data_IF_793686582559
#
_entry.id   IF_793686582559
#
_cell.length_a   1.000
_cell.length_b   1.000
_cell.length_c   1.000
_cell.angle_alpha   90.00
_cell.angle_beta   90.00
_cell.angle_gamma   90.00
#
_symmetry.space_group_name_H-M   'P 1'
#
loop_
_entity.id
_entity.type
_entity.pdbx_description
1 polymer ?
#
# COMPACT_ATOMS: atom_id res chain seq x y z
N UNK A 1 9.95 -20.05 -26.15
CA UNK A 1 9.93 -21.19 -25.36
C UNK A 1 10.99 -22.27 -25.62
N UNK A 2 11.76 -22.08 -26.95
CA UNK A 2 13.22 -23.01 -27.32
C UNK A 2 13.76 -22.52 -26.24
N UNK A 3 14.30 -21.52 -25.83
CA UNK A 3 15.74 -20.98 -25.27
C UNK A 3 15.93 -20.98 -23.86
N UNK A 4 14.06 -21.38 -23.19
CA UNK A 4 14.12 -21.25 -21.85
C UNK A 4 14.43 -22.79 -20.60
N UNK A 5 14.76 -23.60 -21.92
CA UNK A 5 14.64 -25.01 -21.86
C UNK A 5 16.49 -25.09 -21.42
N UNK A 6 17.57 -24.44 -22.14
CA UNK A 6 19.03 -24.63 -21.68
C UNK A 6 19.79 -23.59 -20.68
N UNK A 7 18.61 -22.65 -19.98
CA UNK A 7 19.08 -21.65 -19.38
C UNK A 7 18.96 -21.82 -17.64
N UNK A 8 20.47 -21.35 -16.96
CA UNK A 8 20.34 -21.55 -15.88
C UNK A 8 19.48 -21.18 -15.02
N UNK A 9 18.94 -21.49 -13.85
CA UNK A 9 17.51 -21.16 -12.86
C UNK A 9 17.75 -21.70 -11.65
N UNK A 10 16.43 -21.19 -10.95
CA UNK A 10 16.27 -21.22 -9.46
C UNK A 10 15.60 -22.60 -8.96
N UNK A 11 16.27 -23.26 -7.74
CA UNK A 11 15.29 -25.07 -8.01
C UNK A 11 14.24 -24.69 -7.01
N UNK A 12 13.77 -23.67 -6.76
CA UNK A 12 12.20 -23.51 -5.99
C UNK A 12 11.18 -23.46 -7.02
N UNK A 13 10.17 -24.32 -6.82
CA UNK A 13 8.70 -24.64 -7.76
C UNK A 13 8.46 -23.10 -8.00
N UNK A 14 8.23 -22.97 -9.21
CA UNK A 14 6.87 -21.81 -9.89
C UNK A 14 5.62 -22.36 -9.23
N UNK A 15 5.07 -21.12 -8.52
CA UNK A 15 3.44 -21.48 -8.07
C UNK A 15 2.34 -21.06 -9.04
N UNK A 16 2.95 -20.30 -10.02
CA UNK A 16 1.81 -19.34 -10.77
C UNK A 16 1.67 -18.12 -10.00
N UNK A 17 1.97 -17.02 -10.77
CA UNK A 17 1.93 -15.66 -10.07
C UNK A 17 3.05 -14.81 -10.33
N UNK A 18 2.67 -13.41 -10.29
CA UNK A 18 3.63 -12.30 -9.82
C UNK A 18 4.62 -12.25 -8.72
N UNK A 19 5.45 -11.55 -8.62
CA UNK A 19 5.78 -11.69 -6.81
C UNK A 19 4.76 -11.37 -6.30
N UNK A 20 4.50 -12.51 -5.11
CA UNK A 20 3.34 -11.93 -4.47
C UNK A 20 3.68 -12.20 -3.47
N UNK A 21 3.34 -11.57 -1.60
CA UNK A 21 3.40 -12.60 -0.71
C UNK A 21 2.77 -14.03 -0.61
N UNK A 22 3.15 -14.57 -0.33
CA UNK A 22 2.45 -16.31 -0.20
C UNK A 22 1.28 -15.62 0.65
N UNK A 23 0.24 -15.41 0.13
CA UNK A 23 -1.15 -14.62 1.13
C UNK A 23 -1.76 -15.55 2.13
N UNK A 24 -1.35 -15.48 3.62
CA UNK A 24 -2.52 -15.56 4.48
C UNK A 24 -2.61 -17.50 4.57
N UNK A 25 -2.62 -17.70 5.62
CA UNK A 25 -2.95 -18.70 6.25
C UNK A 25 -1.41 -19.88 6.82
N UNK A 26 -2.03 -20.72 7.66
CA UNK A 26 -0.24 -21.10 8.37
C UNK A 26 0.33 -22.27 7.92
N UNK A 27 1.52 -22.30 8.03
CA UNK A 27 2.40 -21.58 8.38
C UNK A 27 2.88 -20.45 6.79
N UNK A 28 2.10 -19.71 7.02
CA UNK A 28 2.64 -18.69 5.10
C UNK A 28 3.28 -18.37 4.99
N UNK A 29 4.52 -19.02 5.23
CA UNK A 29 5.69 -18.58 4.14
C UNK A 29 6.31 -17.07 4.83
N UNK A 30 6.03 -17.37 6.24
CA UNK A 30 7.25 -15.76 6.75
C UNK A 30 7.55 -16.83 8.35
N UNK A 31 8.80 -16.04 8.53
CA UNK A 31 9.25 -15.69 9.60
C UNK A 31 8.70 -15.07 10.80
N UNK A 32 8.21 -16.13 12.31
CA UNK A 32 7.59 -15.75 13.33
C UNK A 32 8.45 -14.47 13.74
N UNK A 33 9.78 -14.27 13.78
CA UNK A 33 11.08 -13.04 14.36
C UNK A 33 11.58 -12.85 13.34
N UNK A 34 12.38 -11.48 13.66
CA UNK A 34 13.33 -10.91 13.02
C UNK A 34 14.84 -11.31 13.05
N UNK A 35 15.06 -11.72 14.23
CA UNK A 35 16.50 -11.44 14.86
C UNK A 35 16.73 -13.53 14.34
N UNK A 36 17.22 -13.62 13.23
CA UNK A 36 17.62 -15.12 12.68
C UNK A 36 19.13 -15.40 12.56
N UNK A 37 19.47 -15.91 13.17
CA UNK A 37 21.11 -16.95 13.46
C UNK A 37 21.16 -17.44 12.11
N UNK A 38 22.49 -16.90 11.18
CA UNK A 38 22.40 -17.99 10.04
C UNK A 38 24.08 -18.70 10.02
N UNK A 39 24.15 -19.72 10.10
CA UNK A 39 25.19 -20.50 9.46
C UNK A 39 25.61 -20.59 8.21
N UNK A 40 27.23 -20.41 7.60
CA UNK A 40 27.59 -20.09 6.52
C UNK A 40 28.34 -21.53 6.17
N UNK A 41 28.32 -22.51 5.60
CA UNK A 41 29.70 -23.83 5.01
C UNK A 41 29.60 -23.24 3.85
N UNK A 42 30.66 -23.20 3.13
CA UNK A 42 31.63 -22.85 2.00
C UNK A 42 31.99 -23.78 1.43
N UNK A 43 31.94 -24.78 2.10
CA UNK A 43 32.58 -26.17 1.74
C UNK A 43 32.14 -26.72 0.49
N UNK A 44 33.40 -26.62 -0.67
CA UNK A 44 32.80 -27.33 -1.48
C UNK A 44 32.32 -25.68 -3.14
N UNK A 45 32.61 -24.80 -2.13
CA UNK A 45 32.53 -24.12 -3.23
C UNK A 45 34.17 -23.19 -3.83
N UNK A 46 34.35 -23.12 -5.13
CA UNK A 46 35.59 -22.78 -5.79
C UNK A 46 35.86 -21.24 -5.86
N UNK A 47 35.19 -19.94 -4.74
CA UNK A 47 35.33 -18.81 -4.75
C UNK A 47 35.49 -18.88 -3.22
N UNK A 48 37.06 -18.20 -2.90
CA UNK A 48 37.42 -18.17 -1.75
C UNK A 48 37.12 -16.94 -0.73
N UNK A 49 36.14 -16.11 -1.32
CA UNK A 49 35.34 -15.24 -1.10
C UNK A 49 33.90 -15.40 -0.77
N UNK A 50 33.76 -16.62 -1.04
CA UNK A 50 32.13 -16.81 -0.84
C UNK A 50 31.20 -16.31 -0.34
N UNK A 51 31.91 -16.74 1.63
CA UNK A 51 31.14 -16.58 2.69
C UNK A 51 30.80 -14.77 2.63
N UNK A 52 32.24 -13.88 2.44
CA UNK A 52 32.00 -12.57 2.37
C UNK A 52 30.98 -11.64 1.58
N UNK A 53 30.81 -12.27 0.37
CA UNK A 53 29.83 -12.22 -0.83
C UNK A 53 28.12 -12.71 -0.24
N UNK A 54 28.48 -13.95 0.23
CA UNK A 54 26.73 -14.37 0.75
C UNK A 54 26.25 -13.33 1.41
N UNK A 55 27.05 -13.07 2.99
CA UNK A 55 27.26 -12.02 4.03
C UNK A 55 26.49 -10.78 3.73
N UNK A 56 27.22 -9.96 2.14
CA UNK A 56 26.68 -8.93 1.22
C UNK A 56 25.87 -8.84 1.05
N UNK A 57 25.24 -10.54 0.64
CA UNK A 57 23.71 -10.12 -0.21
C UNK A 57 22.88 -10.15 1.35
N UNK A 58 22.76 -11.20 2.40
CA UNK A 58 22.55 -10.92 3.52
C UNK A 58 21.56 -8.98 4.05
N UNK A 59 23.22 -8.56 3.99
CA UNK A 59 22.97 -7.26 4.53
C UNK A 59 22.21 -6.21 3.36
N UNK A 60 22.37 -6.83 2.13
CA UNK A 60 21.49 -5.80 1.27
C UNK A 60 19.75 -6.27 2.08
N UNK A 61 19.65 -7.49 2.03
CA UNK A 61 18.18 -7.53 2.30
C UNK A 61 17.71 -7.06 3.77
N UNK A 62 18.54 -6.84 4.75
CA UNK A 62 18.34 -6.51 6.03
C UNK A 62 18.41 -4.75 5.77
N UNK A 63 18.91 -4.24 4.84
CA UNK A 63 18.89 -2.92 4.76
C UNK A 63 16.99 -2.35 3.82
N UNK A 64 16.81 -3.48 2.98
CA UNK A 64 15.56 -3.59 2.61
C UNK A 64 14.57 -3.90 3.55
N UNK A 65 14.81 -4.48 4.37
CA UNK A 65 13.43 -5.03 5.39
C UNK A 65 13.98 -5.20 6.61
N UNK A 66 13.71 -3.60 7.40
CA UNK A 66 14.37 -2.91 8.74
C UNK A 66 13.92 -4.14 9.93
N UNK A 67 13.08 -4.99 9.44
CA UNK A 67 12.23 -6.22 10.43
C UNK A 67 13.01 -7.02 10.79
N UNK A 68 14.12 -7.16 9.58
CA UNK A 68 15.41 -8.53 10.58
C UNK A 68 16.41 -8.20 10.77
N UNK A 69 17.27 -8.88 11.93
CA UNK A 69 18.73 -8.79 11.91
C UNK A 69 19.34 -9.97 11.72
N UNK A 70 20.13 -10.36 11.15
CA UNK A 70 21.26 -11.91 11.16
C UNK A 70 22.28 -11.69 11.53
N UNK A 71 22.49 -12.52 12.45
CA UNK A 71 23.31 -13.04 12.98
C UNK A 71 24.28 -14.10 12.84
N UNK A 72 25.81 -14.32 12.12
CA UNK A 72 26.16 -15.45 11.90
C UNK A 72 27.27 -15.99 13.28
N UNK A 73 26.69 -17.54 12.83
CA UNK A 73 26.85 -18.52 14.01
C UNK A 73 27.70 -19.49 13.31
N UNK A 74 28.61 -20.35 13.72
CA UNK A 74 29.58 -22.03 13.42
C UNK A 74 28.23 -22.43 12.71
N UNK A 75 28.16 -23.60 11.64
CA UNK A 75 27.76 -24.31 11.70
C UNK A 75 26.86 -25.41 12.94
N UNK A 76 25.84 -25.80 12.57
CA UNK A 76 25.18 -26.96 13.18
C UNK A 76 25.10 -26.67 15.04
N UNK A 77 24.94 -25.20 14.85
CA UNK A 77 24.75 -24.50 16.43
C UNK A 77 23.07 -24.51 16.74
N UNK A 78 22.43 -25.15 15.80
CA UNK A 78 20.89 -24.76 15.64
C UNK A 78 20.40 -23.45 15.24
N UNK A 79 21.08 -23.18 14.78
CA UNK A 79 20.37 -22.36 13.31
C UNK A 79 19.53 -21.80 13.00
N UNK A 80 18.96 -20.72 12.56
CA UNK A 80 17.54 -20.54 11.81
C UNK A 80 17.67 -20.73 10.37
N UNK A 81 18.84 -20.26 9.81
CA UNK A 81 19.26 -20.17 8.29
C UNK A 81 20.26 -21.11 8.44
N UNK A 82 20.68 -22.09 7.44
CA UNK A 82 21.72 -23.02 7.17
C UNK A 82 21.70 -22.50 5.37
N UNK A 83 23.27 -22.39 5.24
CA UNK A 83 23.34 -21.90 3.97
C UNK A 83 24.54 -22.50 3.49
N UNK A 84 24.53 -23.82 2.61
CA UNK A 84 25.68 -24.79 2.05
C UNK A 84 25.77 -24.90 0.85
N UNK A 85 27.27 -25.26 0.08
CA UNK A 85 27.51 -25.80 -0.66
C UNK A 85 27.23 -27.08 -1.11
N UNK A 86 26.13 -27.97 -1.89
CA UNK A 86 26.28 -29.53 -2.45
C UNK A 86 26.26 -29.75 -3.31
N UNK A 87 26.31 -31.05 -4.18
CA UNK A 87 26.03 -31.53 -4.56
C UNK A 87 24.87 -32.79 -5.43
N UNK A 88 24.94 -33.52 -5.86
CA UNK A 88 23.28 -34.72 -6.43
C UNK A 88 22.51 -34.90 -4.72
N UNK A 89 23.64 -35.06 -3.63
CA UNK A 89 22.75 -35.46 -2.34
C UNK A 89 22.24 -34.77 -1.83
N UNK A 90 22.54 -33.02 -1.65
CA UNK A 90 22.09 -31.99 -1.52
C UNK A 90 20.54 -31.50 -2.28
N UNK A 91 20.79 -31.76 -3.12
CA UNK A 91 19.79 -31.29 -4.48
C UNK A 91 19.96 -32.33 -5.43
N UNK A 92 19.32 -32.95 -5.98
CA UNK A 92 19.11 -34.30 -6.75
C UNK A 92 19.66 -33.94 -8.26
N UNK A 93 18.92 -32.64 -8.61
CA UNK A 93 19.16 -31.27 -9.68
C UNK A 93 20.33 -31.05 -10.00
N UNK A 94 21.36 -31.28 -8.93
CA UNK A 94 22.35 -30.40 -8.72
C UNK A 94 23.56 -30.83 -9.85
N UNK A 95 24.42 -30.35 -10.37
CA UNK A 95 25.45 -31.16 -11.34
C UNK A 95 24.97 -30.88 -13.41
N UNK A 96 24.07 -30.73 -13.49
CA UNK A 96 23.56 -30.71 -14.81
C UNK A 96 23.80 -29.05 -15.33
N UNK A 97 24.73 -28.99 -16.73
CA UNK A 97 25.07 -28.12 -17.60
C UNK A 97 23.50 -27.63 -17.78
N UNK A 98 23.40 -26.40 -17.40
CA UNK A 98 22.26 -25.41 -17.55
C UNK A 98 20.89 -25.67 -16.54
N UNK A 99 21.32 -26.23 -15.89
CA UNK A 99 20.03 -26.73 -14.62
C UNK A 99 20.08 -25.78 -13.33
N UNK A 100 19.57 -26.30 -11.85
CA UNK A 100 19.66 -25.89 -10.91
C UNK A 100 20.76 -25.18 -10.58
N UNK A 101 20.82 -23.77 -10.33
CA UNK A 101 22.01 -23.09 -9.92
C UNK A 101 21.77 -23.14 -8.08
N UNK A 102 20.97 -22.91 -7.33
CA UNK A 102 20.57 -23.54 -5.79
C UNK A 102 18.95 -23.31 -5.86
N UNK A 103 19.11 -23.89 -4.34
CA UNK A 103 17.11 -23.77 -4.06
C UNK A 103 17.32 -23.40 -2.53
N UNK A 104 16.14 -22.54 -2.11
CA UNK A 104 15.94 -22.26 -0.81
C UNK A 104 14.85 -22.73 -0.42
N UNK A 105 14.59 -22.86 0.90
CA UNK A 105 13.69 -23.63 1.63
C UNK A 105 12.35 -21.62 2.01
N UNK A 106 11.32 -22.10 1.80
CA UNK A 106 10.12 -20.81 2.46
C UNK A 106 10.39 -21.06 3.84
N UNK A 107 10.46 -19.96 4.53
CA UNK A 107 10.49 -20.19 6.02
C UNK A 107 8.96 -21.13 6.72
N UNK A 108 9.47 -21.86 7.94
CA UNK A 108 10.73 -21.79 8.84
C UNK A 108 11.70 -22.72 8.16
N UNK A 109 11.96 -23.18 6.97
CA UNK A 109 12.37 -24.71 7.10
C UNK A 109 13.91 -23.73 6.82
N UNK A 110 14.09 -22.72 6.66
CA UNK A 110 15.41 -21.90 6.49
C UNK A 110 16.72 -23.05 5.61
N UNK A 111 16.83 -23.15 4.63
CA UNK A 111 17.85 -23.90 4.29
C UNK A 111 17.89 -23.17 3.09
N UNK A 112 19.10 -23.03 2.35
CA UNK A 112 19.42 -22.53 0.72
C UNK A 112 21.14 -23.65 0.79
N UNK A 113 20.69 -23.88 -0.29
CA UNK A 113 21.63 -24.92 -0.93
C UNK A 113 22.53 -23.89 -2.24
N UNK A 114 23.51 -23.92 -2.59
CA UNK A 114 24.50 -23.61 -3.57
C UNK A 114 24.80 -24.73 -4.20
N UNK A 115 24.92 -25.17 -5.75
CA UNK A 115 25.16 -26.22 -6.33
C UNK A 115 26.80 -26.00 -6.20
N UNK A 116 27.43 -27.16 -5.90
CA UNK A 116 28.80 -26.98 -5.46
C UNK A 116 29.85 -27.76 -7.00
N UNK A 117 28.82 -27.87 -7.88
CA UNK A 117 29.55 -28.54 -9.34
C UNK A 117 29.61 -27.12 -10.00
N UNK A 118 28.92 -26.02 -10.21
CA UNK A 118 28.97 -24.73 -10.77
C UNK A 118 30.66 -23.60 -10.38
N UNK A 119 30.96 -23.25 -11.12
CA UNK A 119 31.98 -22.29 -11.64
C UNK A 119 31.58 -20.68 -11.05
N UNK A 120 31.44 -20.67 -9.87
CA UNK A 120 31.25 -19.37 -9.34
C UNK A 120 32.31 -18.30 -8.93
N UNK A 121 31.41 -17.21 -9.33
CA UNK A 121 31.85 -15.64 -10.00
C UNK A 121 31.52 -15.20 -8.35
N UNK A 122 32.33 -14.16 -8.31
CA UNK A 122 31.83 -13.06 -7.33
C UNK A 122 30.57 -12.64 -7.76
N UNK A 123 29.92 -12.24 -8.65
CA UNK A 123 28.51 -11.36 -9.50
C UNK A 123 27.47 -12.43 -9.67
N UNK A 124 27.85 -14.03 -10.01
CA UNK A 124 26.93 -14.86 -10.14
C UNK A 124 26.70 -15.12 -8.41
N UNK A 125 27.67 -15.40 -7.82
CA UNK A 125 26.59 -16.08 -6.76
C UNK A 125 26.25 -14.72 -5.93
N UNK A 126 26.62 -13.45 -6.08
CA UNK A 126 25.67 -12.26 -5.47
C UNK A 126 24.18 -12.56 -5.83
N UNK A 127 24.26 -12.68 -7.14
CA UNK A 127 22.78 -12.47 -7.82
C UNK A 127 22.25 -13.40 -7.32
N UNK A 128 22.52 -14.85 -7.51
CA UNK A 128 22.07 -16.06 -6.63
C UNK A 128 21.38 -15.75 -5.27
N UNK A 129 22.74 -15.71 -4.66
CA UNK A 129 22.79 -15.31 -2.91
C UNK A 129 21.21 -14.87 -3.02
N UNK A 130 21.21 -13.31 -3.64
CA UNK A 130 20.02 -12.62 -3.74
C UNK A 130 19.09 -13.42 -3.66
N UNK A 131 18.86 -13.33 -4.52
CA UNK A 131 17.65 -14.56 -5.52
C UNK A 131 16.74 -15.42 -4.36
N UNK A 132 18.26 -16.69 -4.01
CA UNK A 132 17.42 -17.17 -3.41
C UNK A 132 17.12 -16.73 -1.20
N UNK A 133 17.97 -16.02 -1.01
CA UNK A 133 17.62 -15.33 -0.02
C UNK A 133 16.27 -14.28 0.26
N UNK A 134 15.62 -13.98 -0.65
CA UNK A 134 14.18 -13.68 -1.39
C UNK A 134 13.33 -14.62 -1.05
N UNK A 135 13.47 -15.64 -1.28
CA UNK A 135 12.60 -17.41 -0.59
C UNK A 135 12.70 -17.67 0.41
N UNK A 136 13.98 -17.56 1.27
CA UNK A 136 14.27 -17.69 2.89
C UNK A 136 13.66 -16.67 3.09
N UNK A 137 13.42 -15.29 3.19
CA UNK A 137 12.41 -14.43 3.69
C UNK A 137 10.59 -14.71 2.84
N UNK A 138 10.18 -15.18 2.04
CA UNK A 138 9.30 -15.82 1.66
C UNK A 138 8.39 -14.87 0.83
N UNK A 139 9.91 -14.52 -0.10
CA UNK A 139 8.95 -13.75 -1.39
C UNK A 139 8.91 -15.01 -3.31
N UNK A 140 8.00 -15.12 -3.06
CA UNK A 140 7.58 -15.72 -4.56
C UNK A 140 8.47 -15.67 -5.93
N UNK A 141 8.58 -16.33 -7.05
CA UNK A 141 9.22 -15.40 -8.73
C UNK A 141 8.57 -14.81 -8.87
N UNK A 142 9.20 -13.53 -9.27
CA UNK A 142 8.63 -12.68 -10.11
C UNK A 142 8.31 -13.43 -11.75
N UNK A 143 7.32 -12.50 -12.56
CA UNK A 143 6.82 -12.71 -14.10
C UNK A 143 7.53 -11.20 -14.74
N UNK A 144 8.54 -10.57 -13.84
CA UNK A 144 8.70 -9.60 -14.55
C UNK A 144 10.60 -10.50 -15.21
N UNK A 145 10.42 -10.09 -16.55
CA UNK A 145 11.63 -10.81 -17.73
C UNK A 145 12.93 -9.03 -16.88
N UNK A 146 13.64 -9.54 -15.63
CA UNK A 146 14.39 -8.20 -15.46
C UNK A 146 14.76 -7.86 -14.22
N UNK A 147 13.43 -8.69 -13.22
CA UNK A 147 13.48 -8.50 -12.06
C UNK A 147 14.36 -9.68 -11.30
N UNK A 148 14.92 -9.28 -9.94
CA UNK A 148 15.65 -9.81 -8.83
C UNK A 148 15.28 -11.28 -8.71
N UNK A 149 13.87 -11.64 -8.48
CA UNK A 149 13.00 -12.46 -8.08
C UNK A 149 12.60 -13.41 -9.57
N UNK A 150 13.12 -13.09 -10.85
CA UNK A 150 12.53 -13.55 -11.97
C UNK A 150 13.32 -15.19 -11.65
N UNK A 151 12.58 -16.29 -12.26
CA UNK A 151 13.37 -17.87 -11.97
C UNK A 151 14.47 -18.35 -12.78
N UNK A 152 14.82 -17.04 -13.62
CA UNK A 152 16.14 -17.66 -14.77
C UNK A 152 17.29 -16.52 -14.26
N UNK A 153 18.61 -17.03 -14.50
CA UNK A 153 19.48 -16.42 -14.12
C UNK A 153 19.98 -15.41 -15.30
N UNK A 154 19.73 -14.30 -14.51
CA UNK A 154 20.41 -13.10 -14.80
C UNK A 154 20.69 -12.63 -13.49
N UNK A 155 22.05 -12.15 -13.81
CA UNK A 155 22.53 -12.09 -12.37
C UNK A 155 22.23 -9.98 -11.72
N UNK A 156 20.95 -9.92 -11.25
CA UNK A 156 20.71 -8.99 -10.42
C UNK A 156 21.38 -8.41 -9.07
N UNK A 157 22.55 -7.46 -9.01
CA UNK A 157 23.21 -7.71 -8.26
C UNK A 157 22.69 -6.74 -7.08
N UNK A 158 21.61 -6.25 -6.90
CA UNK A 158 20.76 -4.99 -6.13
C UNK A 158 19.43 -5.81 -5.78
N UNK A 159 18.84 -5.40 -4.80
CA UNK A 159 17.40 -5.38 -4.47
C UNK A 159 16.59 -4.43 -5.52
N UNK A 160 15.85 -5.15 -6.32
CA UNK A 160 14.94 -4.03 -7.47
C UNK A 160 13.62 -3.48 -6.12
N UNK A 161 13.22 -2.62 -6.92
CA UNK A 161 12.11 -1.75 -6.07
C UNK A 161 10.97 -2.74 -6.04
N UNK A 162 10.48 -3.84 -6.56
CA UNK A 162 9.31 -4.67 -7.09
C UNK A 162 10.26 -5.86 -5.51
N UNK A 163 10.60 -6.32 -5.36
CA UNK A 163 11.52 -7.42 -4.22
C UNK A 163 11.44 -6.38 -2.92
N UNK A 164 11.66 -5.25 -2.93
CA UNK A 164 11.62 -4.35 -1.64
C UNK A 164 10.38 -4.14 -1.12
N UNK A 165 9.63 -3.82 -2.33
CA UNK A 165 8.08 -3.30 -2.15
C UNK A 165 7.28 -4.62 -1.70
N UNK A 166 7.42 -6.07 -2.10
CA UNK A 166 7.38 -7.36 -1.60
C UNK A 166 7.50 -7.43 -0.42
N UNK A 167 9.27 -7.47 0.08
CA UNK A 167 9.56 -8.24 1.26
C UNK A 167 8.57 -7.01 2.43
N UNK A 168 8.52 -5.85 2.01
CA UNK A 168 7.94 -4.67 3.27
C UNK A 168 6.41 -4.83 3.50
N UNK A 169 5.46 -5.69 2.45
CA UNK A 169 4.10 -6.21 2.83
C UNK A 169 4.36 -6.81 3.78
N UNK A 170 5.50 -7.94 3.46
CA UNK A 170 5.07 -8.84 4.67
C UNK A 170 5.52 -8.05 6.03
N UNK A 171 7.10 -8.10 6.20
CA UNK A 171 7.78 -7.95 7.00
C UNK A 171 7.60 -5.83 7.46
N UNK A 172 7.96 -5.03 6.51
CA UNK A 172 7.18 -3.52 7.05
C UNK A 172 6.57 -2.85 7.97
N UNK A 173 5.77 -3.66 8.18
CA UNK A 173 5.01 -3.16 9.50
C UNK A 173 5.44 -3.56 10.76
N UNK A 174 5.80 -2.71 11.58
CA UNK A 174 6.14 -2.32 13.28
C UNK A 174 4.76 -2.58 14.49
N UNK A 175 5.10 -3.55 15.28
CA UNK A 175 4.09 -4.42 16.12
C UNK A 175 3.10 -2.76 16.08
N UNK A 176 1.75 -2.72 16.38
CA UNK A 176 0.85 -2.47 16.56
C UNK A 176 0.98 -1.57 17.94
N UNK A 177 1.22 0.05 18.26
CA UNK A 177 1.43 0.50 18.75
C UNK A 177 -0.14 1.60 19.42
N UNK A 178 -0.37 1.30 20.35
CA UNK A 178 -1.59 1.79 20.82
C UNK A 178 -1.21 3.35 21.40
N UNK A 179 -2.30 4.26 20.80
CA UNK A 179 -1.69 5.55 20.80
C UNK A 179 -2.58 5.46 22.37
N UNK A 180 -2.55 5.86 23.67
CA UNK A 180 -3.00 6.13 24.42
C UNK A 180 -3.45 7.13 24.33
N UNK A 181 -4.56 7.16 25.22
CA UNK A 181 -4.91 8.95 25.36
C UNK A 181 -6.24 9.27 24.41
N UNK A 182 -6.35 8.52 23.23
CA UNK A 182 -7.37 8.87 22.26
C UNK A 182 -8.32 7.79 21.30
N UNK A 183 -9.07 8.34 20.83
CA UNK A 183 -10.02 7.03 20.25
C UNK A 183 -11.09 7.76 19.59
N UNK A 184 -11.61 7.11 18.77
CA UNK A 184 -12.81 7.48 17.28
C UNK A 184 -14.10 6.37 17.50
N UNK A 185 -15.01 6.91 17.27
CA UNK A 185 -15.99 5.79 16.87
C UNK A 185 -16.21 5.43 15.20
N UNK A 186 -15.14 6.56 14.55
CA UNK A 186 -15.47 6.68 13.03
C UNK A 186 -14.25 6.58 12.53
N UNK A 187 -13.96 6.28 10.96
CA UNK A 187 -12.87 6.39 10.52
C UNK A 187 -11.57 7.52 11.01
N UNK A 188 -10.46 7.57 11.38
CA UNK A 188 -9.58 8.39 11.47
C UNK A 188 -8.81 8.49 9.62
N UNK A 189 -8.25 9.87 9.97
CA UNK A 189 -7.86 9.80 8.95
C UNK A 189 -6.34 10.61 8.57
N UNK A 190 -5.64 10.67 7.62
CA UNK A 190 -4.24 11.14 8.02
C UNK A 190 -3.80 11.86 6.62
N UNK A 191 -3.25 13.16 6.86
CA UNK A 191 -2.71 13.92 5.71
C UNK A 191 -1.29 14.36 6.43
N UNK A 192 -0.11 14.81 5.24
CA UNK A 192 1.02 15.15 5.58
C UNK A 192 1.47 16.62 5.14
N UNK A 193 2.09 17.52 5.71
CA UNK A 193 2.35 19.00 5.26
C UNK A 193 3.88 18.83 4.99
N UNK A 194 4.05 19.41 3.65
CA UNK A 194 5.88 18.97 3.20
C UNK A 194 6.21 20.98 3.46
N UNK A 195 7.40 21.22 4.26
CA UNK A 195 8.07 21.98 3.65
C UNK A 195 9.50 21.87 2.96
N UNK A 196 10.22 22.41 2.16
CA UNK A 196 10.77 21.72 1.05
C UNK A 196 11.31 23.13 0.98
N UNK A 197 13.11 22.54 0.82
CA UNK A 197 14.59 23.69 -0.22
C UNK A 197 15.15 23.34 -0.78
N UNK A 198 16.11 23.63 -1.12
CA UNK A 198 16.99 23.04 -2.26
C UNK A 198 18.25 21.65 -1.96
N UNK A 199 18.06 21.51 -0.38
CA UNK A 199 18.25 20.25 -0.28
C UNK A 199 17.47 19.22 0.80
N UNK A 200 16.90 19.86 1.24
CA UNK A 200 15.78 19.02 1.85
C UNK A 200 14.32 19.55 2.04
N UNK A 201 13.70 18.18 2.27
CA UNK A 201 12.41 18.15 2.26
C UNK A 201 12.52 17.43 3.68
N UNK A 202 11.12 17.91 4.13
CA UNK A 202 10.90 17.43 5.71
C UNK A 202 9.23 17.70 5.59
N UNK A 203 9.03 16.58 5.67
CA UNK A 203 7.55 16.33 5.72
C UNK A 203 6.44 15.95 7.18
N UNK A 204 5.54 16.28 7.52
CA UNK A 204 5.12 16.02 8.96
C UNK A 204 3.61 15.33 8.96
N UNK A 205 3.31 13.91 9.13
CA UNK A 205 2.31 13.53 9.31
C UNK A 205 1.20 13.92 10.00
N UNK A 206 0.21 14.31 9.64
CA UNK A 206 -0.84 14.90 10.89
C UNK A 206 -1.90 13.63 10.26
N UNK A 207 -3.12 13.82 11.82
CA UNK A 207 -3.93 12.94 11.73
C UNK A 207 -5.24 13.58 12.43
N UNK A 208 -6.24 13.42 11.71
CA UNK A 208 -7.72 13.79 12.41
C UNK A 208 -8.73 13.20 12.40
N UNK A 209 -9.85 13.09 13.26
CA UNK A 209 -10.68 12.32 13.91
C UNK A 209 -11.46 12.70 14.45
N UNK A 210 -12.76 12.06 14.25
CA UNK A 210 -14.28 12.27 15.38
C UNK A 210 -13.69 11.87 16.81
N UNK A 211 -14.77 12.69 17.68
CA UNK A 211 -14.54 12.17 19.09
C UNK A 211 -14.93 10.47 19.32
N UNK A 212 -15.26 10.16 20.25
CA UNK A 212 -15.91 8.46 20.94
C UNK A 212 -17.44 8.99 20.65
N UNK A 213 -18.10 8.14 20.29
CA UNK A 213 -19.70 8.03 20.75
C UNK A 213 -20.21 9.15 20.67
N UNK A 214 -20.85 10.10 21.25
CA UNK A 214 -21.61 11.33 20.87
C UNK A 214 -20.63 12.46 20.74
N UNK A 215 -19.62 12.31 21.54
CA UNK A 215 -18.57 13.37 20.81
C UNK A 215 -18.27 13.71 19.50
N UNK A 216 -19.27 14.78 19.39
CA UNK A 216 -18.86 15.73 17.98
C UNK A 216 -17.53 16.23 17.91
N UNK A 217 -16.96 16.05 18.76
CA UNK A 217 -15.77 17.23 18.62
C UNK A 217 -14.57 16.55 17.28
N UNK A 218 -14.05 17.59 16.87
CA UNK A 218 -12.66 17.03 15.44
C UNK A 218 -11.46 17.31 16.48
N UNK A 219 -10.92 16.21 16.45
CA UNK A 219 -9.31 15.92 16.92
C UNK A 219 -8.06 16.55 16.37
N UNK A 220 -7.06 16.57 16.42
CA UNK A 220 -6.19 15.97 15.62
C UNK A 220 -4.31 16.29 16.98
N UNK A 221 -3.61 15.84 15.41
CA UNK A 221 -2.15 15.12 15.89
C UNK A 221 -1.00 15.61 15.14
N UNK A 222 -0.22 15.65 15.63
CA UNK A 222 1.44 15.84 14.91
C UNK A 222 2.60 14.85 14.86
N UNK A 223 2.93 14.31 14.22
CA UNK A 223 4.18 13.52 13.77
C UNK A 223 5.25 14.05 14.07
N UNK A 224 6.18 13.98 15.04
CA UNK A 224 7.55 14.59 14.95
C UNK A 224 8.29 13.82 15.64
N UNK A 225 8.29 12.07 15.19
CA UNK A 225 9.10 11.36 15.98
C UNK A 225 8.53 10.29 16.74
N UNK A 226 7.02 11.28 17.53
CA UNK A 226 6.22 10.92 18.35
C UNK A 226 5.08 11.31 17.86
N UNK A 227 3.37 10.85 18.14
CA UNK A 227 2.29 11.81 17.86
C UNK A 227 2.10 12.30 19.13
N UNK A 228 2.08 14.14 18.93
CA UNK A 228 1.46 14.96 20.11
C UNK A 228 0.45 14.09 20.94
N UNK A 229 0.14 14.93 22.03
CA UNK A 229 -1.17 14.83 23.16
C UNK A 229 -2.43 15.58 21.67
N UNK A 230 -3.80 14.49 22.33
CA UNK A 230 -4.59 14.67 21.15
C UNK A 230 -5.25 16.53 21.42
N UNK A 231 -5.08 17.19 20.42
CA UNK A 231 -5.60 18.16 21.09
C UNK A 231 -7.02 19.04 19.63
N UNK A 232 -8.16 19.26 20.51
CA UNK A 232 -9.58 19.69 20.19
C UNK A 232 -9.26 20.83 18.91
N UNK A 233 -9.75 20.62 17.88
CA UNK A 233 -10.06 21.81 16.63
C UNK A 233 -11.32 22.68 17.45
N UNK A 234 -10.91 23.81 17.60
CA UNK A 234 -12.12 24.88 18.69
C UNK A 234 -12.82 25.20 18.16
N UNK A 235 -14.37 25.60 18.22
CA UNK A 235 -15.51 25.93 17.32
C UNK A 235 -16.24 25.34 16.87
N UNK A 236 -15.76 24.02 16.37
CA UNK A 236 -16.18 22.88 15.29
C UNK A 236 -16.95 21.37 16.49
N UNK A 237 -17.61 20.59 15.31
CA UNK A 237 -18.07 19.79 15.74
C UNK A 237 -18.24 19.28 14.12
N UNK A 238 -18.70 17.53 14.09
CA UNK A 238 -19.06 16.81 13.06
C UNK A 238 -19.69 15.62 13.22
N UNK A 239 -20.74 15.01 12.39
CA UNK A 239 -21.63 13.86 12.56
C UNK A 239 -20.81 12.70 12.20
N UNK A 240 -19.87 12.51 10.97
CA UNK A 240 -19.26 11.56 10.50
C UNK A 240 -17.73 12.23 10.53
N UNK A 241 -16.74 11.15 10.07
CA UNK A 241 -15.71 11.80 9.67
C UNK A 241 -15.03 12.79 9.08
N UNK A 242 -14.22 13.59 9.34
CA UNK A 242 -13.43 14.60 8.64
C UNK A 242 -12.65 13.99 7.60
N UNK A 243 -12.28 14.79 6.21
CA UNK A 243 -11.74 14.61 5.13
C UNK A 243 -10.38 15.57 5.34
N UNK A 244 -9.89 15.29 4.68
CA UNK A 244 -8.31 16.30 4.65
C UNK A 244 -7.75 16.35 3.29
N UNK A 245 -7.50 17.34 2.94
CA UNK A 245 -6.73 17.45 1.81
C UNK A 245 -5.55 18.09 1.82
N UNK A 246 -4.51 18.32 1.07
CA UNK A 246 -3.37 19.01 1.19
C UNK A 246 -3.42 20.40 0.12
N UNK A 247 -2.92 21.81 0.81
CA UNK A 247 -3.37 23.01 0.22
C UNK A 247 -1.98 23.50 -0.03
N UNK A 248 -1.44 24.51 -0.76
CA UNK A 248 -0.72 25.75 -0.83
C UNK A 248 -0.55 26.64 0.12
N UNK A 249 0.97 26.89 0.52
CA UNK A 249 0.33 28.60 1.17
C UNK A 249 0.70 29.09 0.73
N UNK A 250 -0.33 30.46 0.47
CA UNK A 250 -0.01 31.45 -0.49
C UNK A 250 1.40 32.34 0.10
N UNK A 251 2.57 33.07 -0.93
CA UNK A 251 3.56 33.90 -0.62
C UNK A 251 4.83 32.29 -0.04
N UNK A 252 4.30 30.73 0.17
CA UNK A 252 5.16 29.80 0.59
C UNK A 252 5.22 28.63 -0.61
N UNK A 253 6.14 29.14 -1.68
CA UNK A 253 5.27 27.60 -2.74
C UNK A 253 5.98 26.21 -2.49
N UNK A 254 7.12 26.53 -1.44
CA UNK A 254 7.84 25.30 -1.15
C UNK A 254 7.01 24.65 0.35
N UNK A 255 6.00 25.40 0.50
CA UNK A 255 5.37 24.65 1.78
C UNK A 255 3.77 24.22 1.37
N UNK A 256 3.24 23.65 2.38
CA UNK A 256 2.09 23.36 2.24
C UNK A 256 1.46 23.09 3.74
N UNK A 257 0.21 23.22 3.27
CA UNK A 257 -0.71 23.15 4.44
C UNK A 257 -1.85 22.14 4.35
N UNK A 258 -2.81 22.17 5.16
CA UNK A 258 -3.78 21.22 5.64
C UNK A 258 -5.59 21.93 4.73
N UNK A 259 -6.40 21.81 4.39
CA UNK A 259 -7.60 21.48 4.35
C UNK A 259 -8.79 20.56 4.73
N UNK A 260 -9.36 20.65 6.13
CA UNK A 260 -10.41 20.01 6.29
C UNK A 260 -12.34 19.93 5.65
N UNK A 261 -12.54 18.84 5.70
CA UNK A 261 -13.74 19.64 5.04
C UNK A 261 -14.95 18.08 6.06
N UNK A 262 -16.13 18.58 6.52
CA UNK A 262 -16.84 17.42 7.61
C UNK A 262 -18.38 17.98 7.06
N UNK A 263 -19.54 17.00 7.51
CA UNK A 263 -20.88 17.13 7.33
C UNK A 263 -21.05 17.73 9.06
N UNK A 264 -21.95 18.66 9.41
CA UNK A 264 -22.47 19.26 10.44
C UNK A 264 -22.97 18.31 11.19
N UNK A 265 -23.28 18.77 12.62
CA UNK A 265 -24.04 17.93 13.79
C UNK A 265 -25.31 17.57 13.65
N UNK A 266 -25.53 16.30 13.91
CA UNK A 266 -27.25 15.54 14.01
C UNK A 266 -27.87 16.19 12.39
N UNK A 267 -28.45 16.95 12.83
CA UNK A 267 -29.57 16.71 11.37
C UNK A 267 -29.05 18.38 10.56
N UNK A 268 -27.64 18.95 10.93
CA UNK A 268 -27.29 19.66 10.02
C UNK A 268 -26.32 18.97 8.73
N UNK A 269 -27.04 18.92 7.98
CA UNK A 269 -26.52 18.26 6.90
C UNK A 269 -25.97 19.45 5.66
N UNK A 270 -25.09 20.81 6.41
CA UNK A 270 -23.77 21.61 5.94
C UNK A 270 -23.03 21.08 5.68
N UNK A 271 -22.05 21.12 4.58
CA UNK A 271 -20.42 21.05 4.49
C UNK A 271 -20.14 22.20 5.26
N UNK A 272 -19.01 21.78 6.35
CA UNK A 272 -17.93 22.66 6.37
C UNK A 272 -16.25 22.37 6.41
N UNK A 273 -15.70 23.25 6.01
CA UNK A 273 -14.62 23.43 6.44
C UNK A 273 -13.59 24.58 6.64
N UNK A 274 -11.89 24.09 6.88
CA UNK A 274 -11.41 25.03 7.31
C UNK A 274 -9.84 24.74 7.15
N UNK A 275 -8.87 25.11 7.13
CA UNK A 275 -7.15 24.88 6.77
C UNK A 275 -6.68 25.48 8.08
N UNK A 276 -5.19 24.85 7.94
CA UNK A 276 -4.40 24.76 8.88
C UNK A 276 -3.35 24.82 7.84
N UNK A 277 -2.63 26.36 7.84
CA UNK A 277 -1.41 26.80 6.86
C UNK A 277 0.40 27.01 7.67
N UNK A 278 -0.02 26.66 9.05
CA UNK A 278 0.96 26.26 9.89
C UNK A 278 1.17 27.32 11.07
N UNK A 279 -0.07 27.76 11.14
CA UNK A 279 -0.12 28.85 12.11
C UNK A 279 -1.40 28.08 12.97
N UNK A 280 -2.19 27.00 13.12
CA UNK A 280 -3.21 26.42 13.41
C UNK A 280 -4.61 26.55 12.96
N UNK A 281 -5.42 25.75 13.30
CA UNK A 281 -6.70 25.79 12.18
C UNK A 281 -7.68 26.85 12.48
N UNK A 282 -7.68 27.56 11.02
CA UNK A 282 -8.82 28.60 10.91
C UNK A 282 -10.02 28.82 11.27
N UNK A 283 -10.66 29.18 11.68
CA UNK A 283 -12.39 29.32 11.89
C UNK A 283 -13.06 28.58 10.72
N UNK A 284 -13.92 27.80 11.31
CA UNK A 284 -15.03 27.23 10.21
C UNK A 284 -15.51 27.78 9.19
N UNK A 285 -15.47 27.67 7.79
CA UNK A 285 -16.42 28.39 7.03
C UNK A 285 -17.57 27.12 6.75
N UNK A 286 -18.81 27.63 5.90
CA UNK A 286 -19.67 27.13 5.14
C UNK A 286 -19.25 26.63 3.78
N UNK A 287 -19.69 25.88 3.05
CA UNK A 287 -19.61 25.65 1.67
C UNK A 287 -21.07 26.43 1.46
N UNK A 288 -21.45 27.19 0.97
CA UNK A 288 -22.65 27.88 0.62
C UNK A 288 -23.47 26.58 -0.42
N UNK A 289 -24.82 26.70 -0.10
CA UNK A 289 -25.95 26.28 -1.03
C UNK A 289 -25.83 24.74 -1.32
N UNK A 290 -24.72 24.22 -0.36
CA UNK A 290 -24.63 22.44 -0.67
C UNK A 290 -25.29 21.88 0.88
N UNK A 291 -25.36 20.30 0.23
CA UNK A 291 -25.50 19.97 1.61
C UNK A 291 -25.23 17.72 1.30
N UNK A 292 -25.11 17.51 2.24
CA UNK A 292 -24.85 15.67 2.45
C UNK A 292 -25.12 15.21 3.77
N UNK A 293 -26.22 14.01 3.76
CA UNK A 293 -26.78 12.93 4.42
C UNK A 293 -25.31 12.28 4.66
N UNK A 294 -24.17 12.29 4.30
CA UNK A 294 -22.57 11.31 4.68
C UNK A 294 -21.67 12.50 4.42
N UNK A 295 -20.29 11.61 5.14
CA UNK A 295 -19.30 12.27 5.10
C UNK A 295 -18.96 12.40 3.66
N UNK A 296 -18.13 14.35 3.50
CA UNK A 296 -17.43 14.29 2.20
C UNK A 296 -16.32 13.64 2.62
N UNK A 297 -15.71 13.37 0.82
CA UNK A 297 -14.03 12.82 0.83
C UNK A 297 -13.61 14.07 -0.16
N UNK A 298 -12.09 14.37 0.54
CA UNK A 298 -11.12 15.20 -0.38
C UNK A 298 -9.99 14.28 -1.18
N UNK A 299 -9.84 14.11 -1.94
CA UNK A 299 -8.43 14.23 -3.01
C UNK A 299 -7.85 15.29 -3.28
N UNK A 300 -6.83 15.39 -3.35
CA UNK A 300 -5.75 16.07 -4.93
C UNK A 300 -5.14 15.81 -5.77
N UNK A 301 -5.96 16.36 -7.10
CA UNK A 301 -5.61 15.90 -8.36
C UNK A 301 -5.21 17.60 -8.98
N UNK A 302 -4.37 17.56 -10.19
CA UNK A 302 -4.07 18.23 -10.86
C UNK A 302 -3.58 19.46 -10.17
N UNK A 303 -2.57 19.42 -9.00
CA UNK A 303 -3.18 21.13 -8.12
C UNK A 303 -4.11 21.58 -7.62
N UNK A 304 -5.37 21.09 -7.54
CA UNK A 304 -6.86 20.88 -6.53
C UNK A 304 -6.66 20.46 -5.57
N UNK A 305 -7.68 20.83 -5.09
CA UNK A 305 -8.35 19.96 -3.80
C UNK A 305 -9.84 19.78 -4.67
N UNK A 306 -10.11 18.49 -4.47
CA UNK A 306 -11.47 18.18 -4.95
C UNK A 306 -12.06 17.35 -4.09
N UNK A 307 -13.18 17.89 -3.77
CA UNK A 307 -14.56 17.36 -2.62
C UNK A 307 -16.07 16.60 -3.37
N UNK A 308 -16.06 15.47 -3.07
CA UNK A 308 -17.09 14.87 -3.42
C UNK A 308 -17.98 14.37 -2.64
N UNK A 309 -19.44 14.69 -2.30
CA UNK A 309 -19.95 13.81 -1.61
C UNK A 309 -21.55 13.74 -1.95
N UNK A 310 -22.56 12.77 -1.18
CA UNK A 310 -23.87 12.31 -1.41
C UNK A 310 -24.60 13.47 -1.18
N UNK A 311 -25.72 13.77 -1.81
CA UNK A 311 -26.55 14.37 -1.66
C UNK A 311 -27.26 14.63 -0.04
N UNK A 312 -28.27 15.39 0.21
CA UNK A 312 -29.02 15.35 1.53
C UNK A 312 -30.04 14.03 1.25
N UNK A 313 -30.55 14.36 3.05
CA UNK A 313 -31.70 13.06 3.23
C UNK A 313 -32.33 12.80 1.95
N UNK A 314 -33.01 12.01 1.44
CA UNK A 314 -33.18 11.43 0.45
C UNK A 314 -33.05 11.91 -1.06
N UNK A 315 -31.76 12.46 -1.28
CA UNK A 315 -30.95 12.60 -2.49
C UNK A 315 -29.89 11.55 -2.53
N UNK A 316 -30.20 10.96 -3.51
CA UNK A 316 -28.94 9.70 -3.98
C UNK A 316 -28.01 10.56 -4.34
N UNK A 317 -28.20 11.61 -5.09
CA UNK A 317 -27.04 12.30 -6.22
C UNK A 317 -25.72 12.05 -5.22
N UNK A 318 -24.60 12.52 -6.31
CA UNK A 318 -23.14 12.77 -6.21
C UNK A 318 -22.71 13.89 -6.91
N UNK A 319 -22.57 14.97 -5.74
CA UNK A 319 -21.88 16.28 -6.09
C UNK A 319 -20.74 16.28 -5.78
N UNK A 320 -20.02 17.13 -6.54
CA UNK A 320 -18.55 17.88 -6.67
C UNK A 320 -18.46 19.22 -6.39
N UNK A 321 -16.91 19.32 -5.82
CA UNK A 321 -16.52 20.72 -6.07
C UNK A 321 -15.19 20.62 -6.11
N UNK A 322 -14.26 22.34 -6.61
CA UNK A 322 -12.97 22.17 -6.46
C UNK A 322 -12.78 23.15 -5.65
N UNK A 323 -11.71 23.34 -5.18
CA UNK A 323 -10.87 24.26 -4.51
C UNK A 323 -9.56 24.28 -4.91
N UNK A 324 -9.36 25.59 -5.73
CA UNK A 324 -7.86 26.48 -6.42
C UNK A 324 -6.82 27.06 -5.47
N UNK A 325 -7.43 27.40 -3.57
CA UNK A 325 -6.07 28.17 -2.81
C UNK A 325 -6.96 29.40 -2.90
N UNK A 326 -7.38 30.24 -3.51
CA UNK A 326 -7.73 31.91 -3.93
C UNK A 326 -9.04 32.13 -3.53
N UNK A 327 -10.06 31.46 -4.10
CA UNK A 327 -11.53 31.99 -4.25
C UNK A 327 -12.27 30.95 -3.63
N UNK A 328 -11.78 30.39 -2.78
CA UNK A 328 -13.42 29.34 -1.86
C UNK A 328 -13.48 28.10 -2.53
N UNK A 329 -14.40 27.43 -2.65
CA UNK A 329 -14.93 26.47 -3.59
C UNK A 329 -16.08 27.13 -4.78
N UNK A 330 -15.56 25.93 -5.68
CA UNK A 330 -16.18 26.24 -6.97
C UNK A 330 -17.93 25.84 -6.93
N UNK A 331 -18.81 26.85 -7.69
CA UNK A 331 -20.59 26.15 -7.58
C UNK A 331 -20.25 24.58 -7.18
N UNK A 332 -21.19 24.04 -6.82
CA UNK A 332 -21.53 22.53 -6.94
C UNK A 332 -22.18 21.92 -8.48
N UNK A 333 -22.02 20.66 -8.57
CA UNK A 333 -21.77 20.23 -10.22
C UNK A 333 -22.51 18.92 -9.66
N UNK A 334 -23.19 18.35 -10.08
CA UNK A 334 -24.18 17.19 -9.95
C UNK A 334 -23.54 15.74 -10.86
N UNK A 335 -22.79 15.15 -10.36
CA UNK A 335 -22.44 13.68 -11.30
C UNK A 335 -23.72 13.49 -11.95
N UNK A 336 -23.80 13.41 -13.55
CA UNK A 336 -24.84 13.07 -13.80
C UNK A 336 -25.25 11.65 -14.50
N UNK A 337 -26.72 11.09 -14.32
CA UNK A 337 -26.51 9.45 -14.30
C UNK A 337 -26.28 8.79 -13.60
N UNK A 338 -25.68 9.11 -12.08
CA UNK A 338 -25.42 8.40 -11.26
C UNK A 338 -25.83 8.95 -9.76
N UNK A 339 -25.96 7.62 -8.83
CA UNK A 339 -26.28 8.23 -7.45
C UNK A 339 -25.81 6.96 -6.18
N UNK A 340 -26.35 7.14 -5.11
CA UNK A 340 -25.33 6.37 -3.80
C UNK A 340 -25.99 6.42 -2.40
N UNK A 341 -25.66 5.30 -1.97
CA UNK A 341 -26.53 5.32 -0.89
C UNK A 341 -25.82 5.76 0.88
N UNK A 342 -24.17 5.93 0.16
CA UNK A 342 -23.12 6.37 1.34
C UNK A 342 -22.18 7.10 0.89
N UNK A 343 -21.65 7.55 1.33
CA UNK A 343 -20.29 8.54 1.42
C UNK A 343 -19.24 8.23 -0.08
N UNK A 344 -19.35 8.90 -1.14
CA UNK A 344 -18.17 8.21 -2.12
C UNK A 344 -16.61 8.09 -1.39
N UNK A 345 -15.63 7.37 -2.20
CA UNK A 345 -13.95 7.36 -1.73
C UNK A 345 -13.56 8.12 -2.91
N UNK A 346 -12.67 9.05 -2.75
CA UNK A 346 -11.97 9.98 -3.79
C UNK A 346 -10.62 9.57 -3.86
N UNK A 347 -9.96 9.92 -5.10
CA UNK A 347 -8.27 9.93 -5.29
C UNK A 347 -7.91 10.42 -6.63
N UNK A 348 -6.74 11.07 -6.36
CA UNK A 348 -5.98 11.94 -7.67
C UNK A 348 -4.80 10.87 -7.84
N UNK A 349 -4.62 10.62 -9.29
CA UNK A 349 -4.36 9.37 -9.82
C UNK A 349 -3.48 9.52 -11.19
N UNK A 350 -2.88 10.14 -11.64
CA UNK A 350 -1.76 10.17 -13.12
C UNK A 350 -2.53 12.27 -13.65
N UNK A 351 -2.88 12.59 -12.20
CA UNK A 351 -3.62 13.69 -13.20
C UNK A 351 -5.08 14.03 -12.95
N UNK A 352 -5.63 12.60 -12.95
CA UNK A 352 -7.05 12.55 -13.24
C UNK A 352 -7.74 12.27 -11.70
N UNK A 353 -8.90 12.63 -11.62
CA UNK A 353 -9.53 12.17 -9.99
C UNK A 353 -10.42 10.94 -10.56
N UNK A 354 -10.46 10.24 -9.46
CA UNK A 354 -11.10 8.93 -9.74
C UNK A 354 -11.99 8.51 -8.53
N UNK A 355 -13.70 8.76 -8.81
CA UNK A 355 -14.03 8.53 -7.67
C UNK A 355 -15.01 7.08 -7.31
N UNK A 356 -15.13 6.55 -6.34
CA UNK A 356 -15.88 5.36 -6.05
C UNK A 356 -16.88 5.26 -5.01
N UNK A 357 -18.27 4.46 -5.74
CA UNK A 357 -19.04 4.53 -4.71
C UNK A 357 -20.22 3.26 -4.75
N UNK A 358 -20.86 3.09 -3.74
CA UNK A 358 -22.01 1.99 -3.42
C UNK A 358 -23.02 2.58 -4.67
N UNK A 359 -23.96 1.53 -5.41
CA UNK A 359 -25.09 1.44 -6.16
C UNK A 359 -26.30 2.39 -4.69
N UNK A 360 -27.31 2.45 -5.42
CA UNK A 360 -28.36 2.83 -4.39
C UNK A 360 -29.18 1.65 -4.05
N UNK A 361 -30.18 2.31 -3.73
CA UNK A 361 -31.41 0.98 -3.13
C UNK A 361 -31.37 0.15 -3.84
N UNK A 362 -31.20 -1.30 -3.11
CA UNK A 362 -31.44 -2.54 -3.19
C UNK A 362 -30.08 -2.97 -4.28
N UNK A 363 -28.95 -1.87 -4.38
CA UNK A 363 -27.73 -2.11 -5.37
C UNK A 363 -26.37 -2.06 -4.69
N UNK A 364 -26.51 -3.54 -4.40
CA UNK A 364 -25.10 -3.61 -3.50
C UNK A 364 -24.00 -3.85 -4.75
N UNK A 365 -24.00 -3.75 -5.93
CA UNK A 365 -22.62 -3.26 -6.74
C UNK A 365 -21.57 -2.03 -6.12
N UNK A 366 -20.67 -2.29 -6.31
CA UNK A 366 -19.51 -0.96 -6.00
C UNK A 366 -19.35 -0.38 -7.94
N UNK A 367 -19.41 0.76 -8.07
CA UNK A 367 -18.89 1.58 -9.42
C UNK A 367 -17.70 2.52 -9.07
N UNK A 368 -17.81 3.14 -10.34
CA UNK A 368 -16.58 3.75 -9.96
C UNK A 368 -16.53 4.60 -11.82
N UNK A 369 -15.67 6.40 -11.53
CA UNK A 369 -15.65 7.07 -12.48
C UNK A 369 -14.54 7.89 -12.51
N UNK A 370 -14.27 8.18 -13.38
CA UNK A 370 -12.88 9.87 -13.02
C UNK A 370 -13.02 11.15 -14.27
N UNK A 371 -12.55 11.90 -14.34
CA UNK A 371 -12.66 13.01 -14.81
C UNK A 371 -11.04 13.73 -14.76
N UNK A 372 -10.69 13.45 -15.84
CA UNK A 372 -9.40 13.97 -16.61
C UNK A 372 -9.28 15.79 -16.62
N UNK A 373 -8.34 16.57 -15.75
CA UNK A 373 -8.54 17.92 -15.85
C UNK A 373 -7.60 18.34 -17.44
N UNK A 374 -6.75 17.57 -17.78
CA UNK A 374 -6.07 18.53 -18.85
C UNK A 374 -7.00 17.62 -20.33
N UNK A 375 -7.42 16.97 -20.53
CA UNK A 375 -7.70 16.24 -21.60
C UNK A 375 -9.19 16.08 -22.08
N UNK A 376 -10.13 16.06 -21.12
CA UNK A 376 -11.80 15.85 -21.27
C UNK A 376 -12.35 16.06 -19.79
N UNK A 377 -12.60 17.25 -19.57
CA UNK A 377 -13.31 17.98 -18.80
C UNK A 377 -14.37 17.37 -18.15
N UNK A 378 -14.64 16.03 -18.20
CA UNK A 378 -15.98 15.71 -18.17
C UNK A 378 -15.84 14.59 -17.32
N UNK A 379 -17.06 14.11 -16.04
CA UNK A 379 -16.87 12.18 -16.03
C UNK A 379 -17.47 11.83 -16.73
N UNK A 380 -16.55 10.86 -17.28
CA UNK A 380 -17.08 9.88 -17.67
C UNK A 380 -18.07 8.94 -17.32
N UNK A 381 -18.58 7.81 -18.44
CA UNK A 381 -19.74 7.08 -18.02
C UNK A 381 -19.23 6.37 -16.82
N UNK A 382 -20.42 6.25 -16.00
CA UNK A 382 -20.19 5.32 -14.40
C UNK A 382 -19.87 4.11 -15.02
N UNK A 383 -18.92 3.19 -14.61
CA UNK A 383 -18.53 1.62 -14.63
C UNK A 383 -18.83 0.82 -13.30
N UNK A 384 -19.44 -0.26 -13.82
CA UNK A 384 -19.42 -1.22 -12.72
C UNK A 384 -18.10 -1.87 -12.29
N UNK A 385 -18.21 -2.12 -11.19
CA UNK A 385 -16.08 -2.93 -10.90
C UNK A 385 -16.12 -4.13 -10.88
N UNK A 386 -15.51 -4.47 -11.87
CA UNK A 386 -15.31 -6.00 -11.92
C UNK A 386 -14.25 -6.68 -11.90
N UNK A 387 -14.11 -8.40 -12.07
CA UNK A 387 -12.76 -9.30 -12.08
C UNK A 387 -13.44 -10.37 -12.58
N UNK A 388 -12.33 -10.66 -13.22
CA UNK A 388 -12.30 -12.50 -13.73
C UNK A 388 -11.47 -13.16 -12.62
N UNK A 389 -12.19 -14.46 -12.44
CA UNK A 389 -11.90 -15.34 -12.10
C UNK A 389 -11.61 -16.71 -12.91
N UNK A 390 -10.22 -17.23 -12.47
CA UNK A 390 -9.57 -18.79 -13.20
C UNK A 390 -10.81 -19.90 -12.76
N UNK A 391 -11.35 -19.70 -11.83
CA UNK A 391 -12.28 -20.77 -11.00
C UNK A 391 -13.47 -21.03 -11.61
N UNK A 392 -13.98 -19.97 -12.47
CA UNK A 392 -14.91 -20.03 -13.23
C UNK A 392 -15.26 -20.27 -14.46
N UNK A 393 -14.11 -20.53 -14.90
CA UNK A 393 -14.04 -20.77 -16.86
C UNK A 393 -13.33 -19.46 -17.44
N UNK A 394 -13.22 -18.56 -16.57
CA UNK A 394 -13.07 -17.22 -17.31
C UNK A 394 -14.07 -16.33 -17.96
N UNK A 395 -15.24 -16.98 -18.50
CA UNK A 395 -16.21 -16.31 -19.05
C UNK A 395 -17.31 -15.14 -18.65
N UNK A 396 -17.50 -14.97 -17.29
CA UNK A 396 -18.27 -13.83 -16.98
C UNK A 396 -17.13 -13.10 -15.69
N UNK A 397 -17.74 -11.83 -16.11
CA UNK A 397 -17.12 -11.42 -15.06
C UNK A 397 -17.86 -11.04 -13.62
N UNK A 398 -17.22 -11.27 -12.38
CA UNK A 398 -17.77 -10.92 -11.49
C UNK A 398 -17.87 -9.46 -10.98
N UNK A 399 -19.11 -9.26 -10.58
CA UNK A 399 -19.38 -7.60 -9.83
C UNK A 399 -18.79 -7.75 -8.54
N UNK A 400 -17.93 -6.67 -8.21
CA UNK A 400 -17.93 -6.66 -6.58
C UNK A 400 -19.33 -6.24 -5.87
N UNK A 401 -19.54 -6.58 -4.25
CA UNK A 401 -20.42 -5.20 -3.73
C UNK A 401 -19.68 -5.39 -2.37
N UNK A 402 -20.84 -4.27 -1.84
CA UNK A 402 -20.46 -3.68 -0.36
C UNK A 402 -22.14 -3.57 0.32
N UNK A 403 -22.17 -2.97 1.39
CA UNK A 403 -23.00 -2.97 2.46
C UNK A 403 -23.00 -1.01 2.56
N UNK A 404 -21.57 -0.77 2.55
CA UNK A 404 -21.57 0.61 2.67
C UNK A 404 -20.14 0.79 2.19
N UNK A 405 -19.58 2.27 2.60
CA UNK A 405 -18.83 2.92 1.76
C UNK A 405 -17.53 2.53 1.58
N UNK A 406 -16.86 2.65 0.15
CA UNK A 406 -15.77 2.56 -0.34
C UNK A 406 -14.45 2.91 0.53
N UNK A 407 -13.08 2.74 0.63
CA UNK A 407 -11.68 3.51 0.65
C UNK A 407 -11.34 3.41 -0.44
N UNK A 408 -10.50 4.15 -0.98
CA UNK A 408 -9.50 4.21 -2.25
C UNK A 408 -7.96 4.90 -1.96
N UNK A 409 -7.12 4.30 -2.29
CA UNK A 409 -5.83 4.72 -2.34
C UNK A 409 -4.76 4.23 -2.96
N UNK A 410 -3.43 5.29 -3.23
CA UNK A 410 -2.47 5.48 -4.21
C UNK A 410 -1.42 4.54 -4.18
N UNK A 411 -0.90 3.43 -4.56
CA UNK A 411 0.36 3.21 -4.04
C UNK A 411 0.84 2.60 -5.70
N UNK A 412 2.07 3.65 -5.97
CA UNK A 412 2.90 3.42 -6.83
C UNK A 412 2.28 3.35 -8.46
N UNK A 413 1.67 2.79 -9.53
CA UNK A 413 0.75 2.75 -9.98
C UNK A 413 -0.32 1.81 -9.97
N UNK A 414 -0.82 1.63 -9.09
CA UNK A 414 -1.80 0.93 -8.61
C UNK A 414 -2.88 2.01 -7.95
N UNK A 415 -4.06 1.84 -7.87
CA UNK A 415 -5.41 2.28 -7.13
C UNK A 415 -5.65 0.93 -6.41
N UNK A 416 -5.89 1.18 -5.14
CA UNK A 416 -6.17 0.06 -3.86
C UNK A 416 -7.92 0.15 -3.79
N UNK A 417 -8.60 -0.23 -3.94
CA UNK A 417 -9.46 -0.48 -3.29
C UNK A 417 -9.92 -0.79 -1.60
N UNK A 418 -10.52 -0.63 -0.89
CA UNK A 418 -10.92 -1.85 0.69
C UNK A 418 -12.49 -1.22 0.87
N UNK A 419 -13.33 -2.81 1.16
CA UNK A 419 -14.72 -2.37 1.27
C UNK A 419 -15.34 -3.78 2.34
N UNK A 420 -16.34 -3.23 2.74
CA UNK A 420 -17.08 -4.23 3.44
C UNK A 420 -17.77 -5.40 2.84
N UNK A 421 -18.00 -6.62 2.78
CA UNK A 421 -18.85 -7.23 2.10
C UNK A 421 -19.98 -7.01 2.14
N UNK A 422 -20.96 -7.95 1.43
CA UNK A 422 -22.19 -7.72 1.02
C UNK A 422 -23.24 -8.02 2.74
N UNK A 423 -24.91 -8.00 2.36
CA UNK A 423 -25.48 -8.46 3.29
C UNK A 423 -25.02 -9.54 3.49
N UNK A 424 -25.00 -9.78 5.01
CA UNK A 424 -24.64 -11.53 5.81
C UNK A 424 -23.00 -11.66 5.83
N UNK A 425 -22.35 -11.20 5.04
CA UNK A 425 -20.48 -10.49 5.01
C UNK A 425 -20.19 -9.31 5.85
N UNK A 426 -19.37 -9.82 7.04
CA UNK A 426 -19.10 -9.01 7.80
C UNK A 426 -16.81 -8.85 7.54
N UNK A 427 -16.85 -9.83 6.50
CA UNK A 427 -15.37 -9.54 6.42
C UNK A 427 -14.98 -8.14 5.35
N UNK A 428 -13.89 -8.03 5.42
CA UNK A 428 -13.04 -6.83 4.88
C UNK A 428 -12.64 -7.47 3.65
N UNK A 429 -12.48 -6.67 2.09
CA UNK A 429 -12.73 -7.28 0.65
C UNK A 429 -11.40 -6.35 0.75
N UNK A 430 -10.45 -6.50 -0.59
CA UNK A 430 -9.60 -5.22 -1.05
C UNK A 430 -9.20 -5.85 -2.14
N UNK A 431 -9.10 -4.89 -3.79
CA UNK A 431 -8.78 -5.01 -4.76
C UNK A 431 -7.51 -3.87 -5.12
#
# INVERSE_FOLDING_TARGET
LGDALNGRFCGVPDQGGNIGPLTFGSPGGRWGNGNLTVSINAAGCNLANATAVIVGAFAQWQAAALFFSFTFVPPNSGENIRVIFGGAGADSRFGAAGGVLASAGFPPAGNLQFDSSETWTPNLLLGVALHEIGHLLGLSHSNAPGGLMYPYANPILTIDAESRIAINAIYGWRPQQRIEDRGTSHRAMLGVTSVSNFTTRSDTPQMVWKGVGDDSGIYFSEFRGAWSPQQRVGGVGCSYSPSLGIVGIPGAPNATGLIMAWKGVGDDQGIYWTRNLGNGWEGQRNVGGVGTSAAPALANASGRVCMAWKGVDGDAGIYWSTYDGNEGWSPQARVSGVGTTDSPALVGYNGSLYMFWKGVEGDANAYYSFFDFANDPIWKPQRRIEYFSYETGGGVPFAIGTTGALTAAVRGAKILLAWKGVEGDQQIWFS
#
